data_IF_022403715870
#
_entry.id   IF_022403715870
#
_cell.length_a   1.000
_cell.length_b   1.000
_cell.length_c   1.000
_cell.angle_alpha   90.00
_cell.angle_beta   90.00
_cell.angle_gamma   90.00
#
_symmetry.space_group_name_H-M   'P 1'
#
loop_
_entity.id
_entity.type
_entity.pdbx_description
1 polymer ?
#
# COMPACT_ATOMS: atom_id res chain seq x y z
N UNK A 1 8.68 8.56 13.17
CA UNK A 1 8.15 8.61 14.14
C UNK A 1 8.05 10.53 14.02
N UNK A 2 6.49 10.42 14.39
CA UNK A 2 5.84 12.02 14.87
C UNK A 2 6.31 11.54 16.45
N UNK A 3 6.45 12.89 16.89
CA UNK A 3 6.86 13.37 18.13
C UNK A 3 6.70 14.77 18.16
N UNK A 4 5.99 15.27 19.48
CA UNK A 4 5.87 16.78 19.60
C UNK A 4 5.33 17.47 18.26
N UNK A 5 4.43 16.77 17.70
CA UNK A 5 3.48 17.63 16.08
C UNK A 5 2.63 18.19 16.42
N UNK A 6 2.04 18.79 15.88
CA UNK A 6 0.10 19.30 15.81
C UNK A 6 0.18 18.24 14.60
N UNK A 7 -1.15 17.89 14.50
CA UNK A 7 -1.15 17.21 13.50
C UNK A 7 -2.72 17.31 13.32
N UNK A 8 -3.15 17.24 11.90
CA UNK A 8 -4.69 17.58 11.83
C UNK A 8 -4.90 16.22 10.78
N UNK A 9 -5.85 15.74 10.93
CA UNK A 9 -6.19 14.19 10.51
C UNK A 9 -7.67 14.81 9.49
N UNK A 10 -7.34 14.42 8.22
CA UNK A 10 -8.39 14.47 7.21
C UNK A 10 -9.28 13.39 6.53
N UNK A 11 -10.55 13.25 7.35
CA UNK A 11 -11.28 11.98 7.27
C UNK A 11 -10.85 10.81 8.41
N UNK A 12 -11.73 10.69 9.09
CA UNK A 12 -11.79 9.62 9.96
C UNK A 12 -11.54 8.28 9.80
N UNK A 13 -12.73 7.94 9.08
CA UNK A 13 -12.93 6.28 8.82
C UNK A 13 -12.20 5.33 9.51
N UNK A 14 -11.82 4.50 9.03
CA UNK A 14 -11.22 3.06 9.50
C UNK A 14 -9.67 3.56 9.61
N UNK A 15 -9.33 4.01 8.70
CA UNK A 15 -7.15 4.53 8.58
C UNK A 15 -7.18 5.88 9.11
N UNK A 16 -8.24 6.85 9.42
CA UNK A 16 -8.29 8.02 10.27
C UNK A 16 -7.99 7.61 12.12
N UNK A 17 -9.32 7.32 12.05
CA UNK A 17 -9.04 6.71 13.90
C UNK A 17 -7.88 6.33 14.47
N UNK A 18 -7.28 4.71 13.50
CA UNK A 18 -6.16 4.67 13.80
C UNK A 18 -5.09 5.03 13.71
N UNK A 19 -5.19 6.45 12.95
CA UNK A 19 -3.90 7.15 13.10
C UNK A 19 -4.14 7.50 13.80
N UNK A 20 -4.87 8.14 14.07
CA UNK A 20 -5.29 9.21 15.42
C UNK A 20 -4.67 8.79 16.58
N UNK A 21 -5.11 7.34 16.86
CA UNK A 21 -4.56 6.41 18.01
C UNK A 21 -3.35 6.24 18.17
N UNK A 22 -2.73 6.04 17.05
CA UNK A 22 -1.27 6.33 17.42
C UNK A 22 -0.46 6.98 17.33
N UNK A 23 -1.04 8.25 16.95
CA UNK A 23 -0.38 9.70 17.30
C UNK A 23 -0.89 10.67 18.52
N UNK A 24 -2.07 10.16 18.85
CA UNK A 24 -2.42 10.63 20.46
C UNK A 24 -1.29 11.13 21.18
N UNK A 25 -0.79 9.72 21.73
CA UNK A 25 -0.24 9.68 22.83
C UNK A 25 1.38 10.24 22.71
N UNK A 26 1.89 11.14 22.08
CA UNK A 26 3.19 12.12 21.37
C UNK A 26 3.38 13.11 20.78
N UNK A 27 1.43 13.06 20.09
CA UNK A 27 0.87 14.37 19.17
C UNK A 27 -0.16 15.70 19.93
N UNK A 28 -0.57 16.38 19.07
CA UNK A 28 -1.59 17.03 19.69
C UNK A 28 -2.09 17.10 18.03
N UNK A 29 -3.79 16.26 18.22
CA UNK A 29 -4.37 15.17 16.74
C UNK A 29 -5.54 16.43 16.87
N UNK A 30 -5.66 16.76 15.50
CA UNK A 30 -6.96 17.12 15.40
C UNK A 30 -7.73 16.28 14.83
N UNK A 31 -8.80 15.94 14.27
CA UNK A 31 -9.93 14.82 13.36
C UNK A 31 -10.79 15.43 12.81
N UNK A 32 -10.86 15.73 11.81
CA UNK A 32 -12.12 16.42 10.95
C UNK A 32 -12.79 14.98 10.04
N UNK A 33 -14.21 14.88 10.00
CA UNK A 33 -14.93 14.53 8.68
C UNK A 33 -16.00 15.09 8.70
N UNK A 34 -16.63 14.79 7.67
CA UNK A 34 -17.74 15.61 7.50
C UNK A 34 -19.57 14.65 7.44
N UNK A 35 -19.47 13.53 8.22
CA UNK A 35 -20.11 13.05 8.25
C UNK A 35 -19.98 12.29 10.46
N UNK A 36 -21.22 12.10 10.40
CA UNK A 36 -21.33 11.54 12.01
C UNK A 36 -20.40 10.21 12.36
N UNK A 37 -19.75 10.74 13.00
CA UNK A 37 -18.65 9.07 13.55
C UNK A 37 -19.20 7.94 14.69
N UNK A 38 -18.61 6.99 15.03
CA UNK A 38 -19.52 5.68 15.56
C UNK A 38 -18.69 6.53 16.76
N UNK A 39 -19.56 6.82 17.64
CA UNK A 39 -19.73 7.24 19.04
C UNK A 39 -18.70 6.71 20.09
N UNK A 40 -18.49 5.64 20.10
CA UNK A 40 -17.41 4.58 20.98
C UNK A 40 -16.27 4.97 20.23
N UNK A 41 -15.97 5.23 18.98
CA UNK A 41 -14.60 5.32 18.40
C UNK A 41 -14.16 7.13 19.17
N UNK A 42 -15.72 7.58 18.75
CA UNK A 42 -15.26 9.52 19.33
C UNK A 42 -15.33 9.04 20.67
N UNK A 43 -15.47 8.78 21.55
CA UNK A 43 -15.51 8.43 23.06
C UNK A 43 -13.74 7.95 23.06
N UNK A 44 -13.54 7.05 22.57
CA UNK A 44 -11.75 6.26 22.89
C UNK A 44 -10.88 7.59 22.29
N UNK A 45 -11.19 8.23 21.16
CA UNK A 45 -10.37 9.60 21.17
C UNK A 45 -10.56 10.61 21.41
N UNK A 46 -11.48 10.79 21.97
CA UNK A 46 -11.83 12.08 23.04
C UNK A 46 -10.94 11.95 24.54
N UNK A 47 -11.00 10.70 25.28
CA UNK A 47 -10.48 10.04 26.23
C UNK A 47 -8.87 9.98 26.06
N UNK A 48 -8.29 9.93 25.07
CA UNK A 48 -6.83 10.43 24.57
C UNK A 48 -6.36 11.60 24.26
N UNK A 49 -7.25 12.71 24.37
CA UNK A 49 -7.02 13.74 24.23
C UNK A 49 -6.77 14.20 22.61
N UNK A 50 -7.57 13.77 21.74
CA UNK A 50 -7.86 14.25 20.38
C UNK A 50 -8.97 14.71 20.35
N UNK A 51 -8.64 15.90 19.81
CA UNK A 51 -10.02 16.87 19.60
C UNK A 51 -10.54 16.18 18.07
N UNK A 52 -11.70 16.32 17.85
CA UNK A 52 -12.67 15.90 16.80
C UNK A 52 -13.68 17.14 16.76
N UNK A 53 -13.41 17.34 15.16
CA UNK A 53 -14.86 18.35 14.68
C UNK A 53 -15.35 17.86 13.28
N UNK A 54 -16.92 17.61 13.37
CA UNK A 54 -17.53 17.21 12.66
C UNK A 54 -17.60 18.14 11.92
N UNK A 55 -17.28 18.65 10.56
CA UNK A 55 -18.00 19.73 9.74
C UNK A 55 -17.59 19.39 8.44
N UNK A 56 -18.73 19.74 7.38
CA UNK A 56 -18.14 19.80 5.61
C UNK A 56 -17.37 20.90 5.36
N UNK A 57 -16.60 21.63 6.32
CA UNK A 57 -16.03 22.95 5.76
C UNK A 57 -14.66 22.95 6.46
N UNK A 58 -13.34 22.37 6.71
CA UNK A 58 -12.48 21.83 7.28
C UNK A 58 -11.11 23.34 7.14
N UNK A 59 -11.73 23.76 6.07
CA UNK A 59 -10.73 25.37 6.03
C UNK A 59 -10.66 25.51 7.26
N UNK A 60 -11.41 26.41 7.71
CA UNK A 60 -11.29 27.15 8.73
C UNK A 60 -10.35 26.77 9.91
N UNK A 61 -9.92 25.15 10.33
CA UNK A 61 -9.62 25.07 11.49
C UNK A 61 -8.45 24.29 10.82
N UNK A 62 -7.55 24.45 9.51
CA UNK A 62 -6.59 24.28 8.90
C UNK A 62 -5.58 25.63 9.06
N UNK A 63 -4.43 26.12 9.56
CA UNK A 63 -3.72 26.92 9.57
C UNK A 63 -1.97 26.44 9.56
N UNK A 64 -1.23 27.34 9.35
CA UNK A 64 0.13 26.97 9.08
C UNK A 64 0.66 27.21 10.79
N UNK A 65 0.23 26.52 11.93
CA UNK A 65 0.86 25.72 12.74
C UNK A 65 0.53 24.40 12.88
N UNK A 66 0.07 23.57 12.11
CA UNK A 66 -0.17 22.33 11.93
C UNK A 66 1.39 22.06 10.99
N UNK A 67 2.15 20.31 11.52
CA UNK A 67 3.20 19.83 10.99
C UNK A 67 3.13 19.40 10.13
N UNK A 68 2.16 18.36 9.44
CA UNK A 68 1.53 17.07 9.35
C UNK A 68 -0.12 17.33 9.08
N UNK A 69 -0.23 16.82 7.58
CA UNK A 69 -1.82 16.41 7.61
C UNK A 69 -1.85 14.71 7.23
N UNK A 70 -2.66 13.94 8.37
CA UNK A 70 -2.52 13.25 7.60
C UNK A 70 -4.34 12.70 6.70
N UNK A 71 -4.16 12.30 5.60
CA UNK A 71 -5.22 12.30 4.39
C UNK A 71 -6.04 11.05 4.86
N UNK A 72 -7.11 10.52 4.75
CA UNK A 72 -7.60 9.60 4.38
C UNK A 72 -7.18 9.34 2.82
N UNK A 73 -6.72 8.26 2.28
CA UNK A 73 -6.46 7.92 0.83
C UNK A 73 -7.26 7.95 -0.35
N UNK A 74 -8.81 7.93 -0.03
CA UNK A 74 -10.08 8.07 -1.11
C UNK A 74 -9.94 9.69 -1.45
N UNK A 75 -9.39 10.56 -0.39
CA UNK A 75 -9.96 12.36 -0.72
C UNK A 75 -8.75 12.85 -1.63
N UNK A 76 -9.52 13.44 -2.55
CA UNK A 76 -8.61 13.20 -3.89
C UNK A 76 -7.37 14.72 -3.53
N UNK A 77 -6.33 14.36 -3.97
CA UNK A 77 -5.30 16.05 -3.93
C UNK A 77 -5.61 17.11 -4.24
N UNK A 78 -7.24 17.41 -4.79
CA UNK A 78 -7.44 18.57 -5.22
C UNK A 78 -8.99 18.89 -4.44
N UNK A 79 -8.73 18.17 -3.26
CA UNK A 79 -9.60 18.91 -1.95
C UNK A 79 -8.82 19.87 -1.67
N UNK A 80 -10.42 21.17 -1.59
CA UNK A 80 -9.40 22.19 -0.74
C UNK A 80 -8.43 22.55 0.29
N UNK A 81 -9.20 21.48 1.27
CA UNK A 81 -8.03 21.15 2.48
C UNK A 81 -6.84 20.69 1.89
N UNK A 82 -6.60 19.74 1.47
CA UNK A 82 -5.23 19.25 0.81
C UNK A 82 -4.60 20.24 -0.02
N UNK A 83 -4.89 21.18 -0.77
CA UNK A 83 -4.56 22.14 -1.27
C UNK A 83 -4.12 23.30 -0.54
N UNK A 84 -4.77 23.51 0.39
CA UNK A 84 -4.02 24.73 1.35
C UNK A 84 -3.70 23.96 2.26
N UNK A 85 -3.48 22.82 3.06
CA UNK A 85 -2.36 22.40 3.25
C UNK A 85 -0.64 22.23 2.76
N UNK A 86 -1.10 22.41 1.33
CA UNK A 86 0.19 22.31 0.56
C UNK A 86 0.72 24.17 0.21
N UNK A 87 -0.35 24.67 0.22
CA UNK A 87 -0.02 26.00 -0.05
C UNK A 87 0.92 26.86 1.46
N UNK A 88 0.38 26.08 2.76
CA UNK A 88 0.67 26.49 3.86
C UNK A 88 2.31 25.58 4.18
N UNK A 89 2.59 25.05 3.36
CA UNK A 89 4.08 24.00 3.70
C UNK A 89 3.67 22.28 4.50
N UNK A 90 2.56 22.43 4.56
CA UNK A 90 2.19 21.71 5.45
C UNK A 90 2.25 20.09 4.48
N UNK A 91 2.86 18.74 5.11
CA UNK A 91 3.34 17.78 4.44
C UNK A 91 2.46 16.58 4.69
N UNK A 92 1.64 16.55 3.55
CA UNK A 92 0.43 15.30 3.55
C UNK A 92 0.37 14.21 3.18
N UNK A 93 0.26 13.31 4.11
CA UNK A 93 0.50 11.82 4.23
C UNK A 93 -0.92 11.31 4.22
N UNK A 94 -0.46 9.87 4.11
CA UNK A 94 -1.45 8.97 4.13
C UNK A 94 -1.24 8.04 5.45
N UNK A 95 -2.18 7.44 6.10
CA UNK A 95 -1.89 6.47 7.09
C UNK A 95 -1.45 5.23 6.69
N UNK A 96 -0.63 4.76 5.92
CA UNK A 96 0.67 3.73 5.47
C UNK A 96 2.18 4.37 5.78
N UNK A 97 1.91 5.73 5.15
CA UNK A 97 3.21 6.63 5.30
C UNK A 97 3.70 6.46 6.91
N UNK A 98 2.46 7.32 7.25
CA UNK A 98 2.55 7.21 8.68
C UNK A 98 2.66 6.07 9.70
N UNK A 99 1.94 4.37 9.62
CA UNK A 99 2.41 3.46 10.04
C UNK A 99 4.01 3.04 9.85
N UNK A 100 4.62 3.61 8.56
CA UNK A 100 6.04 2.97 8.45
C UNK A 100 6.55 3.80 9.52
N UNK A 101 6.62 4.74 9.30
CA UNK A 101 7.25 5.58 10.25
C UNK A 101 7.62 5.07 11.68
N UNK A 102 6.35 4.27 12.64
CA UNK A 102 6.34 3.49 13.46
C UNK A 102 7.11 2.02 13.43
N UNK A 103 7.28 1.87 12.46
CA UNK A 103 7.20 -0.06 11.89
C UNK A 103 8.71 -0.20 12.18
N UNK A 104 9.37 -1.45 12.89
CA UNK A 104 10.83 -1.42 13.15
C UNK A 104 11.45 -1.81 11.78
N UNK A 105 12.35 -1.25 11.96
CA UNK A 105 13.44 -0.75 10.44
C UNK A 105 13.45 -2.78 9.70
N UNK A 106 13.78 -3.24 10.40
CA UNK A 106 13.94 -5.22 9.44
C UNK A 106 12.66 -5.47 9.33
N UNK A 107 12.00 -5.31 9.23
CA UNK A 107 10.62 -5.89 8.35
C UNK A 107 10.70 -6.08 7.12
N UNK A 108 10.49 -7.30 6.71
CA UNK A 108 10.29 -7.47 5.37
C UNK A 108 9.12 -7.38 4.62
N UNK A 109 8.89 -6.38 3.92
CA UNK A 109 7.81 -6.27 3.44
C UNK A 109 7.31 -6.51 1.64
N UNK A 110 6.51 -7.58 1.72
CA UNK A 110 6.63 -7.74 0.41
C UNK A 110 4.98 -6.73 0.11
N UNK A 111 4.80 -5.84 -0.74
CA UNK A 111 4.44 -4.98 -1.21
C UNK A 111 3.36 -5.22 -2.85
N UNK A 112 2.24 -5.35 -3.16
CA UNK A 112 1.28 -5.92 -4.06
C UNK A 112 0.63 -4.74 -4.83
N UNK A 113 0.98 -3.52 -6.03
CA UNK A 113 0.26 -3.12 -6.72
C UNK A 113 -0.15 -3.68 -8.48
N UNK A 114 -1.21 -2.70 -8.61
CA UNK A 114 -1.57 -3.32 -9.91
C UNK A 114 -3.21 -2.83 -10.63
N UNK A 115 -3.72 -2.59 -11.83
CA UNK A 115 -5.30 -2.56 -11.82
C UNK A 115 -6.03 -3.67 -11.57
N UNK A 116 -5.10 -5.02 -11.61
CA UNK A 116 -6.57 -6.07 -11.23
C UNK A 116 -5.08 -7.14 -10.62
N UNK A 117 -6.05 -8.12 -9.35
CA UNK A 117 -4.89 -9.67 -9.19
C UNK A 117 -4.46 -9.22 -8.11
N UNK A 118 -4.58 -7.84 -6.97
CA UNK A 118 -4.01 -7.33 -5.97
C UNK A 118 -4.04 -8.27 -5.09
N UNK A 119 -5.78 -7.97 -4.76
CA UNK A 119 -6.47 -8.87 -3.22
C UNK A 119 -6.15 -10.96 -3.38
N UNK A 120 -6.04 -11.09 -4.62
CA UNK A 120 -5.86 -12.72 -4.76
C UNK A 120 -4.39 -12.80 -4.94
N UNK A 121 -3.37 -11.74 -5.41
CA UNK A 121 -2.07 -12.23 -4.78
C UNK A 121 -1.53 -12.05 -3.96
N UNK A 122 -1.82 -11.53 -2.92
CA UNK A 122 -1.79 -10.59 -1.60
C UNK A 122 -2.16 -12.08 -0.88
N UNK A 123 -3.38 -12.20 -0.64
CA UNK A 123 -4.27 -13.38 -0.36
C UNK A 123 -3.45 -14.82 -0.03
N UNK A 124 -2.86 -14.91 -1.07
CA UNK A 124 -2.13 -16.17 -1.12
C UNK A 124 -0.67 -15.98 -1.02
N UNK A 125 0.05 -15.08 -0.81
CA UNK A 125 0.98 -14.48 -0.45
C UNK A 125 1.06 -15.24 0.74
N UNK A 126 0.12 -13.69 1.49
CA UNK A 126 0.06 -14.39 2.84
C UNK A 126 -0.65 -15.78 3.67
N UNK A 127 -1.05 -16.77 2.96
CA UNK A 127 -1.96 -17.82 3.02
C UNK A 127 -0.54 -19.09 3.07
N UNK A 128 0.51 -18.74 1.99
CA UNK A 128 1.64 -19.71 1.66
C UNK A 128 2.29 -19.59 2.51
N UNK A 129 3.01 -18.26 3.56
CA UNK A 129 3.73 -17.91 4.05
C UNK A 129 2.92 -18.42 5.43
N UNK A 130 2.15 -18.20 5.52
CA UNK A 130 1.21 -18.66 7.26
C UNK A 130 1.14 -19.85 7.36
N UNK A 131 1.11 -20.75 5.96
CA UNK A 131 1.44 -22.16 6.17
C UNK A 131 2.38 -22.65 6.49
N UNK A 132 3.51 -22.32 5.85
CA UNK A 132 4.89 -22.38 5.91
C UNK A 132 5.43 -22.17 7.41
N UNK A 133 4.73 -21.09 8.60
CA UNK A 133 4.60 -21.49 9.98
C UNK A 133 5.65 -20.26 9.94
N UNK A 134 5.59 -19.31 8.94
CA UNK A 134 6.35 -18.09 9.18
C UNK A 134 5.78 -16.62 9.87
N UNK A 135 6.77 -16.19 10.26
CA UNK A 135 5.55 -14.65 11.45
C UNK A 135 5.24 -13.46 10.10
N UNK A 136 4.01 -13.85 10.15
CA UNK A 136 3.49 -12.81 8.85
C UNK A 136 2.01 -12.51 9.12
N UNK A 137 2.36 -11.20 8.61
CA UNK A 137 0.96 -10.18 9.02
C UNK A 137 0.28 -9.56 7.32
N UNK A 138 -0.91 -9.05 7.12
CA UNK A 138 -1.69 -8.95 6.42
C UNK A 138 -2.07 -7.48 6.36
N UNK A 139 -1.77 -6.73 5.19
CA UNK A 139 -2.30 -5.51 5.67
C UNK A 139 -2.29 -4.36 4.70
N UNK A 140 -2.85 -3.16 4.48
CA UNK A 140 -2.36 -1.87 3.55
C UNK A 140 -4.24 -1.93 3.06
N UNK A 141 -4.69 -2.08 1.52
CA UNK A 141 -6.27 -1.33 1.18
C UNK A 141 -6.80 -2.35 1.81
N UNK A 142 -6.38 -4.01 2.05
CA UNK A 142 -7.32 -4.89 2.71
C UNK A 142 -7.03 -4.86 3.78
N UNK A 143 -7.90 -5.32 4.65
CA UNK A 143 -7.61 -5.96 6.14
C UNK A 143 -8.18 -4.74 7.03
N UNK A 144 -7.16 -5.00 8.27
CA UNK A 144 -7.04 -3.89 9.09
C UNK A 144 -5.64 -2.51 8.91
N UNK A 145 -6.41 -1.70 9.10
CA UNK A 145 -5.43 -0.63 9.06
C UNK A 145 -4.04 -0.61 9.25
N UNK A 146 -3.11 -0.70 8.77
CA UNK A 146 -1.69 -0.81 9.33
C UNK A 146 -1.16 0.34 10.99
N UNK A 147 -2.06 1.16 11.03
CA UNK A 147 -1.42 2.07 12.32
C UNK A 147 -1.94 1.04 13.23
N UNK A 148 -2.68 -0.05 13.45
CA UNK A 148 -3.45 -0.51 14.20
C UNK A 148 -2.42 -1.91 15.07
N UNK A 149 -1.37 -2.26 13.90
CA UNK A 149 -0.88 -3.20 14.66
C UNK A 149 0.83 -3.36 14.19
N UNK A 150 1.13 -1.91 13.37
CA UNK A 150 2.15 -2.08 13.03
C UNK A 150 3.60 -1.90 14.33
N UNK A 151 2.79 -1.34 15.36
CA UNK A 151 4.02 -1.75 16.68
C UNK A 151 4.15 -3.21 16.96
N UNK A 152 3.42 -3.78 16.81
CA UNK A 152 3.45 -5.37 17.11
C UNK A 152 4.41 -6.46 15.89
N UNK A 153 4.73 -5.83 15.20
CA UNK A 153 5.45 -6.45 13.71
C UNK A 153 7.09 -6.21 14.48
N UNK A 154 7.47 -7.51 14.58
CA UNK A 154 9.43 -7.83 15.30
C UNK A 154 10.03 -7.29 13.88
N UNK A 155 11.51 -7.32 14.34
CA UNK A 155 12.02 -7.40 13.49
C UNK A 155 12.02 -8.92 12.77
N UNK A 156 12.45 -8.95 11.52
CA UNK A 156 12.59 -10.30 10.31
C UNK A 156 11.47 -10.55 10.48
N UNK A 157 9.89 -10.32 11.11
CA UNK A 157 8.95 -10.58 10.26
C UNK A 157 8.52 -10.19 9.30
N UNK A 158 7.54 -10.86 8.73
CA UNK A 158 7.06 -10.27 7.33
C UNK A 158 5.99 -9.57 7.55
N UNK A 159 5.49 -8.67 6.49
CA UNK A 159 4.08 -7.59 6.35
C UNK A 159 4.07 -7.77 4.92
N UNK A 160 2.57 -8.66 4.52
CA UNK A 160 2.24 -8.72 3.00
C UNK A 160 1.28 -7.67 3.22
N UNK A 161 1.17 -6.62 1.89
CA UNK A 161 0.48 -5.56 1.39
C UNK A 161 0.09 -5.70 0.67
N UNK A 162 -1.72 -4.88 0.33
CA UNK A 162 -2.22 -4.84 -0.84
C UNK A 162 -2.06 -3.31 -1.05
N UNK A 163 -1.39 -2.56 -1.84
CA UNK A 163 -1.36 -0.71 -2.04
C UNK A 163 -1.98 -0.58 -3.30
N UNK A 164 -3.20 0.42 -2.90
CA UNK A 164 -3.52 0.77 -4.34
C UNK A 164 -3.11 1.86 -4.64
N UNK A 165 -3.33 2.76 -5.90
CA UNK A 165 -3.09 3.77 -5.94
C UNK A 165 -3.11 5.22 -5.66
N UNK A 166 -4.52 4.78 -5.05
CA UNK A 166 -5.13 6.05 -3.90
C UNK A 166 -3.72 6.13 -2.80
N UNK A 167 -3.16 4.89 -2.02
CA UNK A 167 -2.21 5.30 -1.05
C UNK A 167 -1.04 5.14 -1.70
N UNK A 168 -0.10 5.09 -2.92
CA UNK A 168 0.75 5.26 -3.51
C UNK A 168 1.17 6.74 -3.95
N UNK A 169 -0.17 7.43 -4.16
CA UNK A 169 -0.26 9.58 -3.98
C UNK A 169 0.56 10.02 -2.86
N UNK A 170 0.62 9.85 -1.90
CA UNK A 170 0.78 9.86 -0.77
C UNK A 170 1.69 9.13 0.27
N UNK A 171 2.59 8.38 -0.43
CA UNK A 171 3.81 7.42 0.19
C UNK A 171 4.87 8.77 -0.64
N UNK A 172 6.07 8.55 0.56
CA UNK A 172 7.08 9.12 0.41
C UNK A 172 8.45 8.68 0.38
N UNK A 173 8.43 8.28 1.79
CA UNK A 173 9.56 7.74 2.38
C UNK A 173 9.59 5.70 2.55
N UNK A 174 7.86 4.95 2.26
CA UNK A 174 7.55 4.08 2.63
C UNK A 174 8.36 2.81 1.10
N UNK A 175 9.13 2.17 1.70
CA UNK A 175 9.84 1.18 0.73
C UNK A 175 9.14 -0.62 1.38
N UNK A 176 9.17 -1.02 -0.21
CA UNK A 176 9.08 -2.77 0.28
C UNK A 176 10.42 -3.36 -0.36
N UNK A 177 10.96 -4.27 0.44
CA UNK A 177 12.19 -4.93 -0.11
C UNK A 177 11.37 -5.90 -1.56
N UNK A 178 10.09 -6.22 -1.06
CA UNK A 178 9.79 -7.11 -2.41
C UNK A 178 8.81 -6.29 -2.75
N UNK A 179 8.48 -5.81 -3.92
CA UNK A 179 7.37 -5.38 -4.86
C UNK A 179 6.89 -6.10 -6.21
N UNK A 180 5.37 -6.65 -5.81
CA UNK A 180 4.46 -7.16 -7.49
C UNK A 180 3.74 -5.78 -7.98
N UNK A 181 4.23 -6.13 -9.37
CA UNK A 181 3.04 -5.60 -10.07
C UNK A 181 2.61 -6.87 -10.72
N UNK A 182 1.17 -6.49 -10.95
CA UNK A 182 0.64 -7.55 -11.78
C UNK A 182 -0.03 -7.04 -12.82
N UNK A 183 -0.02 -5.97 -13.04
CA UNK A 183 -0.45 -5.31 -14.42
C UNK A 183 -1.12 -3.99 -14.41
N UNK A 184 -1.02 -3.12 -15.50
CA UNK A 184 -1.55 -1.93 -15.62
C UNK A 184 -2.42 -2.07 -16.90
N UNK A 185 -3.37 -1.46 -16.52
CA UNK A 185 -4.75 -1.32 -17.71
C UNK A 185 -5.43 0.21 -17.24
N UNK A 186 -5.87 0.63 -18.02
CA UNK A 186 -7.11 2.20 -18.06
C UNK A 186 -7.90 1.71 -17.28
N UNK A 187 -8.00 2.57 -16.16
CA UNK A 187 -8.91 2.49 -14.79
C UNK A 187 -8.68 3.56 -13.93
N UNK A 188 -9.65 3.68 -13.43
CA UNK A 188 -10.09 4.91 -12.12
C UNK A 188 -9.23 6.41 -12.85
N UNK A 189 -9.20 6.76 -13.77
CA UNK A 189 -9.38 7.99 -14.87
C UNK A 189 -10.11 9.01 -13.83
N UNK A 190 -10.82 8.96 -12.98
CA UNK A 190 -11.80 9.57 -12.34
C UNK A 190 -10.68 10.20 -11.42
N UNK A 191 -10.28 9.58 -10.82
CA UNK A 191 -9.30 9.70 -9.46
C UNK A 191 -8.24 10.51 -9.97
N UNK A 192 -6.95 10.42 -10.87
CA UNK A 192 -5.98 10.70 -11.83
C UNK A 192 -5.81 11.53 -12.33
N UNK A 193 -6.93 12.03 -12.85
CA UNK A 193 -7.51 13.10 -14.72
C UNK A 193 -7.01 12.60 -15.44
N UNK A 194 -5.84 11.71 -15.65
CA UNK A 194 -5.23 10.87 -16.91
C UNK A 194 -4.52 9.54 -16.71
N UNK A 195 -4.40 9.03 -17.47
CA UNK A 195 -4.01 7.28 -17.88
C UNK A 195 -2.37 7.79 -17.71
N UNK A 196 -1.91 8.60 -17.96
CA UNK A 196 -0.34 8.83 -17.62
C UNK A 196 0.22 9.12 -15.95
N UNK A 197 -1.39 9.93 -15.60
CA UNK A 197 -0.88 10.46 -13.61
C UNK A 197 -1.03 8.82 -12.90
N UNK A 198 -2.06 8.16 -13.64
CA UNK A 198 -2.44 7.11 -12.78
C UNK A 198 -1.00 5.29 -13.07
N UNK A 199 -0.37 6.04 -14.16
CA UNK A 199 0.63 5.17 -14.32
C UNK A 199 2.02 5.50 -13.60
N UNK A 200 2.22 6.71 -13.66
CA UNK A 200 3.45 7.27 -13.03
C UNK A 200 3.10 6.82 -11.05
N UNK A 201 2.03 7.29 -10.84
CA UNK A 201 1.88 6.61 -9.54
C UNK A 201 2.01 5.40 -9.33
N UNK A 202 1.59 4.76 -9.89
CA UNK A 202 1.97 2.74 -9.62
C UNK A 202 3.44 2.57 -9.71
N UNK A 203 4.13 3.07 -10.51
CA UNK A 203 5.53 3.80 -10.31
C UNK A 203 5.93 3.55 -9.11
N UNK A 204 5.36 4.64 -8.61
CA UNK A 204 5.93 4.93 -7.06
C UNK A 204 5.91 3.78 -5.71
N UNK A 205 5.58 2.81 -6.22
CA UNK A 205 6.08 1.51 -5.47
C UNK A 205 7.42 0.80 -5.14
N UNK A 206 8.08 1.66 -6.31
CA UNK A 206 9.83 0.91 -6.82
C UNK A 206 10.43 2.52 -5.96
N UNK A 207 9.97 3.61 -5.53
CA UNK A 207 10.43 5.06 -5.82
C UNK A 207 11.63 5.04 -4.17
N UNK A 208 11.43 4.05 -3.52
CA UNK A 208 12.74 4.18 -2.43
C UNK A 208 13.63 2.31 -2.82
N UNK A 209 13.35 1.65 -3.94
CA UNK A 209 14.26 0.76 -3.77
C UNK A 209 15.50 0.92 -4.17
N UNK A 210 16.54 -0.14 -3.73
CA UNK A 210 17.68 -0.28 -4.30
C UNK A 210 18.01 -1.45 -5.04
N UNK A 211 19.32 -1.87 -5.23
CA UNK A 211 20.11 -2.82 -6.01
C UNK A 211 19.26 -3.92 -4.79
N UNK A 212 19.31 -4.27 -3.42
CA UNK A 212 18.59 -5.21 -2.81
C UNK A 212 17.65 -5.58 -2.72
N UNK A 213 16.89 -4.53 -3.25
CA UNK A 213 14.94 -4.53 -3.58
C UNK A 213 14.82 -5.90 -4.76
N UNK A 214 13.72 -6.20 -4.57
CA UNK A 214 12.99 -6.80 -5.82
C UNK A 214 11.77 -6.58 -6.38
N UNK A 215 12.21 -6.60 -7.41
CA UNK A 215 10.88 -6.16 -8.50
C UNK A 215 10.15 -7.38 -9.34
N UNK A 216 9.06 -7.56 -8.98
CA UNK A 216 8.31 -8.42 -9.59
C UNK A 216 7.64 -8.31 -10.28
N UNK A 217 7.58 -8.47 -11.81
CA UNK A 217 6.74 -7.45 -12.95
C UNK A 217 6.34 -8.60 -13.89
N UNK A 218 5.11 -8.65 -14.65
CA UNK A 218 4.09 -8.84 -15.49
C UNK A 218 4.79 -8.48 -17.15
N UNK A 219 5.56 -9.70 -17.57
CA UNK A 219 6.48 -9.53 -18.33
C UNK A 219 5.63 -9.22 -19.64
N UNK A 220 4.33 -9.83 -20.03
CA UNK A 220 3.22 -9.71 -20.91
C UNK A 220 2.39 -8.46 -20.76
N UNK A 221 2.60 -7.41 -19.81
CA UNK A 221 1.79 -6.15 -19.81
C UNK A 221 3.00 -5.16 -19.58
N UNK A 222 2.72 -4.76 -21.18
CA UNK A 222 3.99 -3.61 -21.47
C UNK A 222 4.34 -2.66 -20.78
N UNK A 223 2.67 -1.90 -19.89
CA UNK A 223 2.91 -1.00 -19.26
C UNK A 223 3.81 -1.25 -17.83
N UNK A 224 3.51 -2.55 -17.60
CA UNK A 224 4.39 -2.90 -16.44
C UNK A 224 5.61 -2.80 -16.67
N UNK A 225 6.33 -3.33 -17.62
CA UNK A 225 7.55 -3.44 -18.49
C UNK A 225 7.89 -2.18 -18.18
N UNK A 226 7.74 -1.23 -19.00
CA UNK A 226 7.76 0.25 -19.62
C UNK A 226 8.03 1.07 -18.33
N UNK A 227 7.51 0.84 -17.24
CA UNK A 227 7.40 1.45 -16.01
C UNK A 227 8.65 1.14 -15.05
N UNK A 228 9.24 0.23 -15.51
CA UNK A 228 10.16 -0.82 -14.78
C UNK A 228 11.22 -0.32 -15.40
N UNK A 229 11.68 -0.50 -16.52
CA UNK A 229 12.92 -0.34 -16.96
C UNK A 229 14.15 0.43 -16.60
N UNK A 230 13.95 1.98 -16.01
CA UNK A 230 14.45 2.59 -14.90
C UNK A 230 15.00 2.44 -13.76
N UNK A 231 14.26 1.64 -13.05
CA UNK A 231 13.91 0.84 -11.84
C UNK A 231 15.38 0.72 -11.12
N UNK A 232 15.87 1.08 -9.60
CA UNK A 232 16.87 0.44 -9.16
C UNK A 232 16.84 -0.94 -8.92
N UNK A 233 16.13 -2.19 -9.10
CA UNK A 233 15.76 -3.19 -8.01
C UNK A 233 16.12 -4.47 -9.15
N UNK A 234 16.25 -5.13 -8.34
CA UNK A 234 16.56 -6.89 -8.98
C UNK A 234 15.29 -6.81 -9.54
N UNK A 235 15.14 -7.27 -10.88
CA UNK A 235 14.24 -7.88 -11.85
C UNK A 235 13.60 -9.15 -12.37
N UNK A 236 13.01 -9.84 -11.60
CA UNK A 236 11.98 -10.62 -11.62
C UNK A 236 10.48 -10.64 -12.85
N UNK A 237 10.51 -11.47 -13.95
CA UNK A 237 9.66 -11.45 -14.49
C UNK A 237 9.09 -12.48 -14.64
N UNK A 238 7.80 -12.68 -14.74
CA UNK A 238 6.60 -13.76 -14.96
C UNK A 238 6.03 -13.55 -16.38
N UNK A 239 5.29 -14.38 -16.82
CA UNK A 239 4.63 -14.72 -18.32
C UNK A 239 4.50 -16.01 -18.67
N UNK A 240 3.28 -15.60 -19.17
CA UNK A 240 2.22 -17.05 -19.90
C UNK A 240 2.86 -17.01 -21.47
N UNK A 241 3.29 -16.05 -21.91
CA UNK A 241 4.04 -15.79 -23.51
C UNK A 241 5.30 -16.54 -23.85
N UNK A 242 6.16 -16.32 -22.60
CA UNK A 242 7.46 -16.06 -23.09
C UNK A 242 8.19 -16.96 -21.52
N UNK A 243 9.66 -17.49 -21.75
CA UNK A 243 10.16 -18.12 -20.97
C UNK A 243 10.77 -16.80 -19.86
N UNK A 244 10.48 -16.57 -18.90
CA UNK A 244 10.88 -15.88 -18.06
C UNK A 244 11.26 -16.43 -16.80
N UNK A 245 11.61 -15.47 -15.68
CA UNK A 245 11.93 -16.58 -14.59
C UNK A 245 10.74 -17.33 -13.73
N UNK A 246 9.37 -16.99 -13.90
CA UNK A 246 8.46 -17.96 -13.73
C UNK A 246 7.55 -17.87 -14.89
N UNK A 247 7.15 -19.01 -15.47
CA UNK A 247 6.50 -19.05 -16.63
C UNK A 247 5.72 -20.30 -16.89
N UNK A 248 4.58 -19.93 -17.51
CA UNK A 248 3.64 -21.14 -18.12
C UNK A 248 4.26 -21.17 -19.67
N UNK A 249 4.47 -22.96 -19.08
CA UNK A 249 4.71 -24.15 -20.18
C UNK A 249 3.92 -25.29 -20.33
N UNK A 250 3.13 -25.30 -21.50
CA UNK A 250 2.46 -26.55 -21.28
C UNK A 250 1.22 -26.27 -20.97
N UNK A 251 0.61 -27.27 -19.70
CA UNK A 251 -0.20 -27.52 -18.57
C UNK A 251 0.53 -27.00 -17.14
N UNK A 252 1.69 -26.14 -17.09
CA UNK A 252 2.71 -26.45 -16.05
C UNK A 252 2.87 -24.79 -16.03
N UNK A 253 3.15 -25.01 -14.56
CA UNK A 253 3.86 -23.33 -14.24
C UNK A 253 5.49 -23.86 -13.71
N UNK A 254 6.00 -22.99 -14.42
CA UNK A 254 8.00 -23.65 -14.08
C UNK A 254 8.58 -22.00 -13.66
N UNK A 255 9.45 -22.13 -12.53
CA UNK A 255 10.78 -21.60 -11.84
C UNK A 255 12.08 -21.60 -12.18
N UNK A 256 12.27 -20.56 -12.82
CA UNK A 256 13.99 -20.79 -13.68
C UNK A 256 13.97 -22.22 -13.95
N UNK A 257 13.15 -22.84 -14.69
CA UNK A 257 13.47 -24.10 -15.35
C UNK A 257 12.63 -25.36 -14.88
N UNK A 258 12.64 -25.67 -13.11
CA UNK A 258 11.53 -26.15 -12.96
C UNK A 258 10.59 -25.76 -12.75
N UNK A 259 9.90 -27.23 -12.68
CA UNK A 259 8.69 -27.51 -12.36
C UNK A 259 7.72 -27.07 -10.83
N UNK A 260 7.33 -26.57 -11.15
CA UNK A 260 6.26 -26.03 -9.33
C UNK A 260 4.75 -26.86 -9.44
N UNK A 261 3.70 -26.49 -10.73
CA UNK A 261 2.58 -27.02 -10.15
C UNK A 261 1.95 -27.32 -11.76
N UNK A 262 1.35 -28.00 -11.81
CA UNK A 262 0.65 -28.50 -12.83
C UNK A 262 -0.37 -27.65 -12.79
N UNK A 263 -1.05 -27.57 -14.12
CA UNK A 263 -2.25 -25.88 -14.20
C UNK A 263 -3.55 -26.93 -13.48
N UNK A 264 -3.76 -28.17 -13.67
CA UNK A 264 -4.94 -29.16 -13.36
C UNK A 264 -4.71 -29.13 -11.93
N UNK A 265 -3.70 -28.92 -11.16
CA UNK A 265 -4.39 -28.87 -9.30
C UNK A 265 -4.24 -27.63 -9.34
N UNK A 266 -4.36 -26.45 -10.15
CA UNK A 266 -4.92 -25.46 -9.45
C UNK A 266 -6.18 -25.00 -9.35
N UNK A 267 -7.00 -24.50 -8.07
CA UNK A 267 -8.61 -24.41 -7.51
C UNK A 267 -9.36 -23.43 -8.31
N UNK A 268 -8.43 -22.23 -8.63
CA UNK A 268 -8.75 -20.90 -8.74
C UNK A 268 -9.45 -20.83 -10.66
N UNK A 269 -10.37 -20.77 -10.95
CA UNK A 269 -10.76 -20.16 -12.19
C UNK A 269 -10.53 -18.85 -12.93
N UNK A 270 -10.24 -19.17 -13.99
CA UNK A 270 -10.01 -18.18 -15.06
C UNK A 270 -8.50 -18.22 -15.10
N UNK A 271 -8.21 -17.88 -16.60
CA UNK A 271 -6.88 -17.42 -16.92
C UNK A 271 -6.20 -16.63 -16.93
N UNK A 272 -6.72 -15.41 -15.85
CA UNK A 272 -6.14 -14.77 -15.32
C UNK A 272 -5.34 -14.66 -13.59
N UNK A 273 -5.80 -15.92 -13.44
CA UNK A 273 -5.14 -16.43 -12.27
C UNK A 273 -3.76 -17.14 -12.25
N UNK A 274 -3.13 -17.65 -13.78
CA UNK A 274 -2.28 -17.73 -13.93
C UNK A 274 -0.96 -16.52 -13.62
N UNK A 275 -1.46 -15.54 -14.06
CA UNK A 275 -0.96 -13.79 -13.63
C UNK A 275 -0.64 -14.12 -12.01
N UNK A 276 -1.64 -14.24 -11.55
CA UNK A 276 -1.85 -14.24 -10.04
C UNK A 276 -0.47 -15.13 -9.05
N UNK A 277 -1.18 -16.10 -9.95
CA UNK A 277 0.13 -17.25 -9.49
C UNK A 277 1.38 -17.51 -9.65
N UNK A 278 1.70 -17.09 -11.13
CA UNK A 278 2.95 -16.39 -11.35
C UNK A 278 3.80 -15.64 -10.50
N UNK A 279 3.00 -14.78 -10.07
CA UNK A 279 3.22 -13.42 -9.22
C UNK A 279 3.61 -13.67 -7.95
N UNK A 280 2.93 -14.76 -7.15
CA UNK A 280 2.86 -15.09 -6.39
C UNK A 280 4.17 -16.14 -5.79
N UNK A 281 4.13 -17.11 -6.53
CA UNK A 281 5.55 -18.51 -7.09
C UNK A 281 6.93 -16.87 -7.47
N UNK A 282 6.64 -15.93 -7.79
CA UNK A 282 7.91 -15.10 -7.97
C UNK A 282 7.93 -14.76 -6.44
N UNK A 283 6.94 -14.44 -5.21
CA UNK A 283 7.19 -13.61 -4.40
C UNK A 283 7.65 -14.21 -3.22
N UNK A 284 7.25 -15.37 -3.55
CA UNK A 284 7.72 -16.81 -2.52
C UNK A 284 9.04 -17.54 -2.35
N UNK A 285 9.44 -16.85 -3.63
CA UNK A 285 11.09 -17.89 -3.78
C UNK A 285 11.58 -17.02 -3.94
N UNK A 286 12.16 -15.78 -4.01
CA UNK A 286 12.88 -14.37 -3.94
C UNK A 286 13.48 -14.52 -2.69
#
# INVERSE_FOLDING_TARGET
>A
MLKNKKVFILGMARSGFEAAKILAPLNTVLVTDMNEQNPEQVKILEEMGVKIEITKDPLPLLDDSYDVMVKNPGIKYDHPAVVKAKELGIDVINEVELAYGYMNKNVNIIGVTGSNGKTTTVTLIYNIMKEAGLPVYLGGNIGTPLCNFVKDIKENEYLVMEISDHQLCDMYEFKTNVSVLTNIYDVHTDFHDSHEKYVRTKKKIFNNHTEEDIAIINYDNKEAVDISEDINSTKYYFSKESKQNVYLEGNAIYYKGEKVIDCSEIKLIGLHNYDNIMAVISAVKV
#
